data_IF_340408503255
#
_entry.id   IF_340408503255
#
_cell.length_a   1.000
_cell.length_b   1.000
_cell.length_c   1.000
_cell.angle_alpha   90.00
_cell.angle_beta   90.00
_cell.angle_gamma   90.00
#
_symmetry.space_group_name_H-M   'P 1'
#
loop_
_entity.id
_entity.type
_entity.pdbx_description
1 polymer ?
#
# COMPACT_ATOMS: atom_id res chain seq x y z
N UNK A 1 -54.41 -18.37 27.41
CA UNK A 1 -53.87 -18.63 25.98
C UNK A 1 -52.93 -17.28 25.94
N UNK A 2 -51.43 -17.56 26.06
CA UNK A 2 -50.54 -16.64 26.14
C UNK A 2 -49.63 -16.65 24.76
N UNK A 3 -50.08 -15.19 24.53
CA UNK A 3 -49.62 -14.54 22.73
C UNK A 3 -47.89 -15.25 22.93
N UNK A 4 -47.29 -15.34 22.05
CA UNK A 4 -45.72 -15.10 22.17
C UNK A 4 -45.29 -13.48 21.26
N UNK A 5 -44.61 -12.76 22.11
CA UNK A 5 -44.20 -11.72 21.67
C UNK A 5 -42.39 -12.60 20.52
N UNK A 6 -43.11 -12.07 19.13
CA UNK A 6 -41.73 -12.26 18.64
C UNK A 6 -40.68 -10.91 18.76
N UNK A 7 -39.63 -11.36 19.56
CA UNK A 7 -38.67 -10.43 19.79
C UNK A 7 -37.55 -10.44 18.06
N UNK A 8 -37.53 -9.48 17.32
CA UNK A 8 -36.99 -8.64 16.31
C UNK A 8 -35.35 -8.42 16.79
N UNK A 9 -34.50 -9.74 16.17
CA UNK A 9 -32.95 -9.06 16.37
C UNK A 9 -32.55 -8.18 15.23
N UNK A 10 -32.86 -6.43 15.36
CA UNK A 10 -32.19 -6.15 14.70
C UNK A 10 -30.54 -6.33 14.49
N UNK A 11 -30.31 -6.67 13.41
CA UNK A 11 -29.34 -6.70 12.43
C UNK A 11 -28.50 -5.62 12.24
N UNK A 12 -27.82 -4.74 13.18
CA UNK A 12 -26.93 -3.53 12.84
C UNK A 12 -26.27 -3.51 11.60
N UNK A 13 -26.85 -3.25 10.73
CA UNK A 13 -26.33 -2.85 9.01
C UNK A 13 -24.89 -1.59 9.38
N UNK A 14 -23.64 -2.00 9.92
CA UNK A 14 -22.74 -1.54 9.95
C UNK A 14 -22.32 -0.37 8.66
N UNK A 15 -22.75 0.69 8.66
CA UNK A 15 -22.72 1.68 7.59
C UNK A 15 -21.31 0.85 6.43
N UNK A 16 -21.48 0.50 5.52
CA UNK A 16 -20.76 0.22 4.82
C UNK A 16 -20.33 1.51 4.19
N UNK A 17 -19.76 2.46 5.00
CA UNK A 17 -18.77 3.55 4.22
C UNK A 17 -17.84 2.52 2.57
N UNK A 18 -19.03 3.33 1.53
CA UNK A 18 -18.40 2.96 -0.14
C UNK A 18 -17.10 3.01 0.25
N UNK A 19 -16.28 1.93 -0.10
CA UNK A 19 -15.08 1.89 -1.06
C UNK A 19 -15.03 2.86 -1.96
N UNK A 20 -14.39 4.24 -2.15
CA UNK A 20 -14.54 4.55 -3.27
C UNK A 20 -13.93 3.74 -4.16
N UNK A 21 -14.67 3.82 -5.53
CA UNK A 21 -13.57 2.62 -6.39
C UNK A 21 -12.41 2.89 -6.67
N UNK A 22 -11.45 1.89 -7.34
CA UNK A 22 -10.01 2.29 -7.20
C UNK A 22 -9.46 2.80 -8.56
N UNK A 23 -9.75 4.55 -7.58
CA UNK A 23 -9.62 5.72 -9.05
C UNK A 23 -7.95 6.14 -8.91
N UNK A 24 -7.81 7.03 -9.44
CA UNK A 24 -6.10 8.43 -9.57
C UNK A 24 -6.55 8.40 -7.69
N UNK A 25 -5.38 8.64 -6.89
CA UNK A 25 -5.21 9.43 -5.68
C UNK A 25 -6.43 10.85 -6.25
N UNK A 26 -6.92 10.93 -4.87
CA UNK A 26 -7.63 12.43 -4.84
C UNK A 26 -6.75 13.35 -4.44
N UNK A 27 -6.48 13.73 -5.55
CA UNK A 27 -4.86 15.00 -5.45
C UNK A 27 -4.97 16.11 -5.22
N UNK A 28 -4.44 16.51 -4.73
CA UNK A 28 -4.85 18.41 -3.99
C UNK A 28 -3.99 18.91 -4.90
N UNK A 29 -4.29 20.30 -5.07
CA UNK A 29 -3.69 21.37 -5.61
C UNK A 29 -3.09 21.95 -4.72
N UNK A 30 -2.07 22.96 -4.35
CA UNK A 30 -1.46 23.59 -3.39
C UNK A 30 -1.65 24.85 -3.24
N UNK A 31 -2.59 25.21 -4.50
CA UNK A 31 -3.80 26.48 -4.53
C UNK A 31 -5.26 26.59 -3.97
N UNK A 32 -5.51 25.25 -3.79
CA UNK A 32 -6.67 24.79 -2.96
C UNK A 32 -6.74 24.85 -1.85
N UNK A 33 -4.99 24.33 -1.23
CA UNK A 33 -5.15 24.63 0.16
C UNK A 33 -4.75 25.73 1.02
N UNK A 34 -4.10 26.68 -0.31
CA UNK A 34 -4.06 28.03 -0.01
C UNK A 34 -5.07 29.03 0.17
N UNK A 35 -5.83 29.05 -0.99
CA UNK A 35 -7.33 29.57 -1.28
C UNK A 35 -8.45 28.48 -0.61
N UNK A 36 -8.24 27.80 0.60
CA UNK A 36 -8.53 27.27 1.77
C UNK A 36 -10.74 26.76 1.15
N UNK A 37 -10.21 26.47 -0.10
CA UNK A 37 -11.57 25.54 -0.75
C UNK A 37 -10.59 23.97 -0.52
N UNK A 38 -9.74 23.95 -0.56
CA UNK A 38 -9.46 22.47 0.41
C UNK A 38 -8.71 22.51 1.79
N UNK A 39 -9.28 20.98 2.63
CA UNK A 39 -8.47 21.37 4.06
C UNK A 39 -7.65 20.09 4.16
N UNK A 40 -6.67 19.77 4.98
CA UNK A 40 -6.12 18.86 5.84
C UNK A 40 -7.34 18.36 6.58
N UNK A 41 -8.01 16.81 6.23
CA UNK A 41 -8.95 16.51 7.20
C UNK A 41 -8.25 15.52 7.67
N UNK A 42 -8.56 15.27 9.35
CA UNK A 42 -8.11 14.81 10.57
C UNK A 42 -8.32 13.35 10.25
N UNK A 43 -9.29 12.80 9.57
CA UNK A 43 -9.30 11.27 9.40
C UNK A 43 -8.69 10.73 8.07
N UNK A 44 -8.05 11.70 6.92
CA UNK A 44 -7.33 11.58 5.52
C UNK A 44 -6.05 11.45 6.15
N UNK A 45 -5.16 10.41 5.48
CA UNK A 45 -3.75 10.49 5.31
C UNK A 45 -3.57 11.44 3.91
N UNK A 46 -2.47 11.62 4.44
CA UNK A 46 -1.44 12.32 3.25
C UNK A 46 0.27 12.05 2.73
N UNK A 47 -0.01 12.04 1.58
CA UNK A 47 1.58 11.36 0.76
C UNK A 47 1.80 12.75 -0.15
N UNK A 48 2.90 13.38 0.34
CA UNK A 48 3.65 14.14 -0.61
C UNK A 48 5.15 13.85 -1.23
N UNK A 49 4.72 13.52 -2.65
CA UNK A 49 6.07 13.16 -3.13
C UNK A 49 6.22 14.69 -4.23
N UNK A 50 7.81 14.57 -4.23
CA UNK A 50 8.85 15.55 -4.89
C UNK A 50 9.35 14.57 -6.15
N UNK A 51 9.53 15.15 -7.61
CA UNK A 51 10.26 14.51 -8.45
C UNK A 51 10.75 15.36 -9.46
N UNK A 52 12.50 15.33 -9.96
CA UNK A 52 12.34 16.46 -11.55
C UNK A 52 11.88 16.32 -12.25
N UNK A 53 11.59 14.85 -12.50
CA UNK A 53 10.87 14.73 -13.90
C UNK A 53 9.16 14.39 -13.88
N UNK A 54 8.43 14.37 -14.32
CA UNK A 54 7.09 13.89 -14.35
C UNK A 54 7.10 12.58 -14.05
N UNK A 55 6.72 11.78 -13.24
CA UNK A 55 6.69 10.11 -12.88
C UNK A 55 5.31 9.95 -12.64
N UNK A 56 4.74 8.86 -12.83
CA UNK A 56 3.86 7.96 -12.34
C UNK A 56 4.55 6.65 -11.27
N UNK A 57 3.73 6.66 -10.64
CA UNK A 57 3.95 5.69 -9.59
C UNK A 57 2.52 4.71 -8.90
N UNK A 58 2.71 3.76 -8.80
CA UNK A 58 1.40 3.21 -7.59
C UNK A 58 1.94 2.52 -6.16
N UNK A 59 0.80 3.67 -5.24
CA UNK A 59 1.20 2.82 -3.67
C UNK A 59 0.18 1.88 -3.57
N UNK A 60 0.91 0.66 -3.10
CA UNK A 60 -0.57 -0.01 -2.27
C UNK A 60 -0.56 0.00 -1.12
N UNK A 61 -1.91 -0.02 -0.09
CA UNK A 61 -2.30 0.34 1.01
C UNK A 61 -2.18 -1.49 1.64
N UNK A 62 -1.39 -1.65 2.19
CA UNK A 62 -1.05 -2.98 2.30
C UNK A 62 -1.51 -2.94 3.63
N UNK A 63 -2.83 -4.04 3.84
CA UNK A 63 -3.45 -4.66 4.50
C UNK A 63 -2.93 -4.98 5.74
N UNK A 64 -3.76 -4.41 6.79
CA UNK A 64 -4.15 -4.41 8.34
C UNK A 64 -4.92 -5.80 8.48
N UNK A 65 -4.97 -6.29 9.95
CA UNK A 65 -5.36 -7.59 10.16
C UNK A 65 -7.31 -7.00 10.13
N UNK A 66 -7.79 -6.12 10.06
CA UNK A 66 -8.87 -5.53 9.59
C UNK A 66 -9.56 -5.45 8.97
N UNK A 67 -8.13 -5.45 7.36
CA UNK A 67 -8.62 -5.22 6.15
C UNK A 67 -8.63 -7.18 5.84
N UNK A 68 -7.84 -7.72 6.41
CA UNK A 68 -7.59 -9.17 5.99
C UNK A 68 -9.10 -9.82 6.37
N UNK A 69 -9.18 -9.77 8.06
CA UNK A 69 -10.39 -10.29 8.25
C UNK A 69 -12.02 -9.99 7.63
N UNK A 70 -12.34 -8.88 6.92
CA UNK A 70 -12.97 -8.24 6.45
C UNK A 70 -13.16 -9.07 4.78
N UNK A 71 -11.89 -9.17 4.00
CA UNK A 71 -11.39 -9.54 3.10
C UNK A 71 -11.70 -10.93 3.17
N UNK A 72 -11.37 -12.12 4.38
CA UNK A 72 -11.69 -13.34 4.24
C UNK A 72 -13.18 -13.43 3.95
N UNK A 73 -14.10 -12.63 4.91
CA UNK A 73 -15.52 -12.70 5.42
C UNK A 73 -15.90 -12.54 3.79
N UNK A 74 -15.79 -11.66 2.92
CA UNK A 74 -16.23 -11.75 1.83
C UNK A 74 -15.84 -12.90 1.06
N UNK A 75 -14.73 -12.97 1.00
CA UNK A 75 -14.51 -14.03 0.53
C UNK A 75 -15.21 -15.69 0.20
N UNK A 76 -15.58 -15.67 1.61
CA UNK A 76 -16.06 -16.83 2.55
C UNK A 76 -17.75 -17.03 1.95
N UNK A 77 -18.49 -15.75 2.00
CA UNK A 77 -19.22 -15.46 1.48
C UNK A 77 -19.49 -15.62 -0.13
N UNK A 78 -18.64 -14.97 -0.64
CA UNK A 78 -18.56 -15.17 -2.28
C UNK A 78 -18.12 -16.38 -2.37
N UNK A 79 -17.85 -17.28 -2.07
CA UNK A 79 -17.39 -19.26 -2.47
C UNK A 79 -19.18 -19.45 -2.20
N UNK A 80 -19.53 -19.12 -0.93
CA UNK A 80 -20.87 -19.88 -0.37
C UNK A 80 -21.89 -19.73 -1.76
N UNK A 81 -22.01 -18.38 -2.05
CA UNK A 81 -22.70 -17.84 -3.63
C UNK A 81 -22.27 -18.84 -4.71
N UNK A 82 -21.22 -19.32 -4.96
CA UNK A 82 -20.92 -19.90 -6.06
C UNK A 82 -20.93 -20.68 -6.06
N UNK A 83 -20.59 -21.72 -4.61
CA UNK A 83 -21.49 -23.15 -4.40
C UNK A 83 -22.74 -23.66 -4.35
N UNK A 84 -23.84 -22.42 -3.79
CA UNK A 84 -24.83 -22.51 -4.01
C UNK A 84 -25.80 -22.71 -5.71
N UNK A 85 -24.98 -22.09 -6.27
CA UNK A 85 -24.86 -21.72 -7.56
C UNK A 85 -24.56 -23.32 -8.56
N UNK A 86 -23.70 -23.81 -8.17
CA UNK A 86 -23.11 -25.08 -8.75
C UNK A 86 -24.06 -26.20 -9.59
N UNK A 87 -24.83 -26.80 -8.34
CA UNK A 87 -25.22 -28.16 -8.94
C UNK A 87 -26.15 -27.47 -9.92
N UNK A 88 -27.25 -26.06 -9.92
CA UNK A 88 -27.73 -25.89 -11.08
C UNK A 88 -27.16 -25.57 -12.84
N UNK A 89 -25.82 -24.89 -12.41
CA UNK A 89 -24.97 -24.95 -13.79
C UNK A 89 -24.18 -26.30 -14.10
N UNK A 90 -24.67 -27.21 -13.13
CA UNK A 90 -23.94 -28.59 -13.17
C UNK A 90 -24.68 -29.62 -14.21
N UNK A 91 -26.29 -29.42 -13.50
CA UNK A 91 -27.57 -30.26 -14.09
C UNK A 91 -27.88 -29.36 -15.63
N UNK A 92 -27.39 -27.69 -16.40
CA UNK A 92 -27.93 -27.12 -17.18
C UNK A 92 -26.56 -27.46 -17.90
N UNK A 93 -25.24 -27.59 -17.39
CA UNK A 93 -24.52 -28.60 -18.91
C UNK A 93 -24.42 -29.97 -19.05
N UNK A 94 -25.18 -30.59 -18.22
CA UNK A 94 -25.78 -31.72 -18.28
C UNK A 94 -26.40 -31.77 -19.57
N UNK A 95 -27.46 -30.90 -19.46
CA UNK A 95 -28.64 -31.19 -20.42
C UNK A 95 -28.20 -30.25 -21.59
N UNK A 96 -27.39 -29.94 -21.71
CA UNK A 96 -27.02 -29.20 -22.90
C UNK A 96 -25.77 -30.10 -23.38
N UNK A 97 -24.92 -31.18 -22.91
CA UNK A 97 -24.12 -31.38 -23.35
C UNK A 97 -25.09 -32.90 -23.90
N UNK A 98 -26.18 -33.20 -23.09
CA UNK A 98 -27.07 -34.14 -24.29
C UNK A 98 -27.48 -33.61 -25.65
N UNK A 99 -28.04 -32.73 -25.81
CA UNK A 99 -28.56 -31.85 -26.51
C UNK A 99 -27.30 -31.95 -27.54
N UNK A 100 -26.78 -31.59 -27.27
CA UNK A 100 -25.07 -31.05 -28.34
C UNK A 100 -24.66 -32.95 -28.87
N UNK A 101 -24.76 -34.18 -28.08
CA UNK A 101 -24.68 -35.31 -28.61
C UNK A 101 -25.10 -35.38 -29.94
N UNK A 102 -26.98 -35.74 -30.01
CA UNK A 102 -27.16 -36.01 -30.62
C UNK A 102 -27.14 -34.47 -32.27
N UNK A 103 -26.31 -34.02 -32.44
CA UNK A 103 -26.71 -32.77 -33.27
C UNK A 103 -24.85 -32.71 -33.56
N UNK A 104 -23.85 -33.42 -33.41
CA UNK A 104 -22.77 -33.25 -33.73
C UNK A 104 -22.17 -31.78 -33.55
N UNK A 105 -22.65 -31.20 -32.33
CA UNK A 105 -22.16 -29.76 -31.98
C UNK A 105 -20.96 -29.98 -31.33
N UNK A 106 -20.08 -28.74 -31.28
CA UNK A 106 -18.75 -29.46 -29.75
C UNK A 106 -19.64 -28.88 -28.67
N UNK A 107 -19.14 -29.64 -27.58
CA UNK A 107 -19.57 -29.89 -26.63
C UNK A 107 -19.14 -28.76 -25.20
N UNK A 108 -20.25 -28.27 -24.67
CA UNK A 108 -19.81 -27.20 -23.86
C UNK A 108 -18.63 -27.76 -22.28
N UNK A 109 -17.67 -26.75 -22.17
CA UNK A 109 -16.65 -26.78 -20.90
C UNK A 109 -17.75 -27.29 -19.80
N UNK A 110 -17.36 -28.39 -19.02
CA UNK A 110 -17.77 -29.16 -17.56
C UNK A 110 -17.22 -27.73 -16.63
N UNK A 111 -18.41 -27.33 -15.89
CA UNK A 111 -18.50 -26.47 -14.76
C UNK A 111 -17.62 -26.84 -13.41
N UNK A 112 -16.25 -26.04 -13.33
CA UNK A 112 -15.36 -26.97 -12.50
C UNK A 112 -16.33 -26.83 -10.96
N UNK A 113 -16.46 -27.34 -10.17
CA UNK A 113 -16.80 -27.31 -8.77
C UNK A 113 -15.98 -26.05 -7.68
N UNK A 114 -16.53 -25.05 -7.23
CA UNK A 114 -15.75 -23.99 -6.25
C UNK A 114 -15.26 -24.76 -5.26
N UNK A 115 -13.53 -24.32 -5.59
CA UNK A 115 -13.35 -24.94 -3.83
C UNK A 115 -12.09 -23.95 -3.72
N UNK A 116 -12.30 -23.76 -2.24
CA UNK A 116 -11.32 -23.02 -1.59
C UNK A 116 -9.52 -22.67 -2.45
N UNK A 117 -9.61 -23.82 -3.47
CA UNK A 117 -8.09 -23.61 -3.94
C UNK A 117 -8.33 -23.18 -5.15
N UNK A 118 -9.54 -23.18 -6.04
CA UNK A 118 -9.89 -22.75 -7.31
C UNK A 118 -10.29 -21.34 -7.28
N UNK A 119 -11.24 -20.95 -6.15
CA UNK A 119 -12.08 -19.75 -6.09
C UNK A 119 -11.07 -18.70 -5.55
N UNK A 120 -11.43 -17.13 -6.05
CA UNK A 120 -10.46 -16.20 -6.03
C UNK A 120 -11.60 -15.26 -6.17
N UNK A 121 -11.60 -13.92 -5.27
CA UNK A 121 -12.46 -12.88 -5.49
C UNK A 121 -11.12 -11.84 -6.28
N UNK A 122 -9.99 -11.95 -6.80
CA UNK A 122 -9.25 -11.04 -6.95
C UNK A 122 -8.31 -10.65 -5.44
N UNK A 123 -7.07 -10.65 -5.65
CA UNK A 123 -5.99 -10.16 -4.37
C UNK A 123 -6.11 -8.65 -3.56
N UNK A 124 -6.36 -8.73 -2.28
CA UNK A 124 -6.55 -7.90 -1.50
C UNK A 124 -5.85 -6.13 -1.77
N UNK A 125 -4.78 -6.30 -2.21
CA UNK A 125 -3.75 -5.32 -2.66
C UNK A 125 -4.60 -4.67 -3.74
N UNK A 126 -5.28 -5.26 -4.69
CA UNK A 126 -5.79 -4.37 -6.19
C UNK A 126 -6.71 -3.81 -5.62
N UNK A 127 -7.29 -3.78 -4.54
CA UNK A 127 -8.62 -3.09 -4.27
C UNK A 127 -8.30 -1.82 -3.81
N UNK A 128 -7.16 -1.21 -3.20
CA UNK A 128 -7.10 0.53 -3.27
C UNK A 128 -6.17 0.52 -3.44
N UNK A 129 -5.47 0.48 -5.26
CA UNK A 129 -4.30 1.11 -5.35
C UNK A 129 -4.71 2.52 -5.72
N UNK A 130 -2.96 3.15 -5.49
CA UNK A 130 -2.86 4.48 -5.33
C UNK A 130 -2.45 4.85 -6.18
N UNK A 131 -2.98 5.53 -7.52
CA UNK A 131 -2.15 5.90 -8.89
C UNK A 131 -1.81 7.24 -8.78
N UNK A 132 -0.25 7.65 -8.81
CA UNK A 132 -0.07 9.21 -9.45
C UNK A 132 0.62 9.41 -10.06
N UNK A 133 0.54 10.41 -10.72
CA UNK A 133 1.48 11.08 -12.00
C UNK A 133 0.80 11.44 -13.15
N UNK A 134 0.74 12.07 -14.44
CA UNK A 134 0.96 12.98 -15.96
C UNK A 134 -0.32 13.67 -15.73
N UNK A 135 -1.40 13.17 -15.47
CA UNK A 135 -2.69 13.60 -15.35
C UNK A 135 -2.58 14.41 -13.82
N UNK A 136 -2.16 14.67 -13.10
CA UNK A 136 -2.38 15.48 -11.97
C UNK A 136 -1.20 16.10 -11.06
N UNK A 137 -1.26 18.09 -11.57
CA UNK A 137 -0.34 19.17 -10.73
C UNK A 137 1.12 19.54 -10.81
N UNK A 138 0.85 19.68 -11.86
CA UNK A 138 1.97 20.62 -12.05
C UNK A 138 2.19 22.15 -11.07
N UNK A 139 2.87 21.99 -9.87
CA UNK A 139 3.28 23.08 -9.21
C UNK A 139 3.87 24.57 -10.28
N UNK A 140 2.69 25.67 -10.27
CA UNK A 140 3.32 26.81 -10.80
C UNK A 140 4.83 27.16 -10.72
N UNK A 141 5.04 26.90 -9.72
CA UNK A 141 6.44 28.13 -8.74
C UNK A 141 7.67 27.53 -9.07
N UNK A 142 7.99 26.22 -9.72
CA UNK A 142 9.26 25.71 -10.43
C UNK A 142 9.12 24.84 -11.52
N UNK A 143 9.21 25.71 -12.22
CA UNK A 143 9.37 24.77 -14.03
C UNK A 143 10.67 23.79 -14.03
N UNK A 144 11.29 23.23 -12.93
CA UNK A 144 12.27 22.14 -12.58
C UNK A 144 11.95 21.34 -11.61
N UNK A 145 10.50 20.78 -11.17
CA UNK A 145 10.08 20.21 -10.10
C UNK A 145 8.75 19.59 -10.07
N UNK A 146 8.60 18.82 -10.40
CA UNK A 146 7.10 18.23 -9.73
C UNK A 146 6.64 17.69 -8.86
N UNK A 147 5.50 17.91 -7.73
CA UNK A 147 5.21 17.67 -6.95
C UNK A 147 3.78 17.03 -6.83
N UNK A 148 3.45 15.72 -5.87
CA UNK A 148 2.44 15.53 -5.85
C UNK A 148 1.81 15.51 -4.33
N UNK A 149 0.32 16.24 -3.96
CA UNK A 149 -0.65 15.87 -2.84
C UNK A 149 -1.21 14.98 -2.80
N UNK A 150 -1.28 13.61 -2.21
CA UNK A 150 -2.34 13.15 -2.68
C UNK A 150 -2.89 12.44 -1.39
N UNK A 151 -4.57 13.03 -1.25
CA UNK A 151 -4.92 12.69 0.09
C UNK A 151 -5.34 10.82 -0.02
N UNK A 152 -5.34 10.20 0.85
CA UNK A 152 -5.31 8.90 1.05
C UNK A 152 -5.86 7.72 2.10
N UNK A 153 -6.27 7.11 2.05
CA UNK A 153 -6.23 6.35 3.46
C UNK A 153 -5.37 6.37 4.41
N UNK A 154 -4.91 6.87 5.91
CA UNK A 154 -4.24 5.89 6.55
C UNK A 154 -3.93 4.94 6.85
N UNK A 155 -2.73 4.65 6.68
CA UNK A 155 -1.67 3.13 7.22
C UNK A 155 -0.68 2.84 6.89
N UNK A 156 -0.49 1.73 6.31
CA UNK A 156 1.42 1.03 5.96
C UNK A 156 0.89 1.02 4.36
N UNK A 157 1.50 1.94 3.01
CA UNK A 157 2.43 1.93 2.08
C UNK A 157 3.37 0.90 1.42
N UNK A 158 2.99 0.83 0.61
CA UNK A 158 4.54 -0.34 -0.26
C UNK A 158 4.42 0.69 -1.55
N UNK A 159 5.08 0.68 -2.03
CA UNK A 159 5.70 1.97 -3.36
C UNK A 159 5.86 0.58 -4.04
N UNK A 160 5.17 0.54 -5.12
CA UNK A 160 4.86 -0.82 -6.01
C UNK A 160 5.77 -0.80 -6.98
N UNK A 161 5.99 0.51 -7.43
CA UNK A 161 6.77 1.37 -8.64
C UNK A 161 6.41 2.27 -9.35
N UNK A 162 7.47 2.71 -10.65
CA UNK A 162 7.10 3.69 -11.50
C UNK A 162 6.06 3.01 -12.37
N UNK A 163 5.03 3.14 -12.12
CA UNK A 163 3.49 2.40 -12.92
C UNK A 163 3.03 3.80 -13.67
N UNK A 164 2.62 3.91 -14.82
CA UNK A 164 1.69 4.85 -15.51
C UNK A 164 0.93 4.31 -16.29
N UNK A 165 -0.34 4.75 -15.75
CA UNK A 165 -2.12 4.31 -16.60
C UNK A 165 -2.19 5.14 -18.10
N UNK A 166 -2.17 4.35 -18.83
CA UNK A 166 -2.15 4.59 -20.35
C UNK A 166 -3.91 4.22 -20.62
N UNK A 167 -3.75 5.28 -22.21
CA UNK A 167 -5.10 4.24 -22.28
C UNK A 167 -5.31 2.88 -22.87
N UNK A 168 -4.23 2.30 -22.63
CA UNK A 168 -4.03 1.36 -23.59
C UNK A 168 -4.25 0.33 -22.16
N UNK A 169 -3.67 0.44 -21.16
CA UNK A 169 -4.00 -0.15 -19.73
C UNK A 169 -2.37 0.52 -18.80
N UNK A 170 -2.07 -0.20 -18.21
CA UNK A 170 -0.98 -0.20 -16.93
C UNK A 170 0.47 -0.81 -17.69
N UNK A 171 1.11 0.37 -17.32
CA UNK A 171 2.69 0.10 -18.13
C UNK A 171 3.75 0.43 -16.98
N UNK A 172 4.76 -0.34 -17.10
CA UNK A 172 5.57 -0.11 -15.90
C UNK A 172 6.53 -0.67 -15.28
N UNK A 173 7.18 -1.04 -14.30
CA UNK A 173 7.75 -2.26 -13.78
C UNK A 173 7.03 -2.51 -12.58
N UNK A 174 6.97 -3.56 -12.04
CA UNK A 174 7.21 -3.55 -10.92
C UNK A 174 7.96 -4.07 -10.27
N UNK A 175 7.76 -3.37 -8.94
CA UNK A 175 9.76 -3.59 -8.24
C UNK A 175 9.28 -4.71 -7.29
N UNK A 176 8.71 -5.91 -7.90
CA UNK A 176 8.62 -6.91 -7.17
C UNK A 176 9.34 -7.42 -6.24
N UNK A 177 10.77 -7.79 -6.73
CA UNK A 177 11.40 -8.18 -6.32
C UNK A 177 12.74 -7.51 -4.86
N UNK A 178 11.58 -6.11 -4.89
CA UNK A 178 12.03 -5.57 -3.63
C UNK A 178 11.58 -4.26 -3.73
N UNK A 179 11.28 -3.55 -2.76
CA UNK A 179 10.54 -2.38 -2.53
C UNK A 179 10.87 -1.32 -0.85
N UNK A 180 10.40 -0.41 -0.90
CA UNK A 180 10.43 0.18 0.33
C UNK A 180 8.94 0.22 0.85
N UNK A 181 8.76 0.19 2.14
CA UNK A 181 7.24 0.80 2.71
C UNK A 181 7.36 1.77 3.92
N UNK A 182 6.39 2.72 4.07
CA UNK A 182 6.20 3.73 4.81
C UNK A 182 4.88 3.94 5.40
N UNK A 183 4.74 4.51 7.01
CA UNK A 183 3.02 4.68 7.70
C UNK A 183 2.53 5.94 6.97
N UNK A 184 1.61 6.10 6.78
CA UNK A 184 0.92 7.34 6.49
C UNK A 184 -0.36 7.73 7.82
N UNK A 185 -0.42 8.55 8.73
CA UNK A 185 -0.43 8.81 9.65
C UNK A 185 -2.19 9.71 9.25
N UNK A 186 -2.88 10.10 9.87
CA UNK A 186 -4.72 10.37 9.99
C UNK A 186 -3.96 11.82 10.45
N UNK A 187 -4.42 13.53 9.48
CA UNK A 187 -4.33 14.38 10.01
C UNK A 187 -2.79 15.01 9.03
N UNK A 188 -2.39 14.30 9.19
CA UNK A 188 -0.42 14.86 8.74
C UNK A 188 -0.06 14.17 7.08
N UNK A 189 0.68 15.11 6.81
CA UNK A 189 1.32 14.87 5.55
C UNK A 189 2.77 14.54 5.53
N UNK A 190 3.17 13.38 4.93
CA UNK A 190 3.96 12.70 5.02
C UNK A 190 4.82 12.73 3.38
N UNK A 191 6.14 13.97 3.71
CA UNK A 191 7.02 13.93 2.99
C UNK A 191 7.86 12.73 2.83
N UNK A 192 7.83 12.31 1.43
CA UNK A 192 8.48 11.38 0.72
C UNK A 192 9.98 11.67 0.00
N UNK A 193 10.08 12.67 0.17
CA UNK A 193 11.45 13.51 0.02
C UNK A 193 11.88 13.44 -1.56
N UNK A 194 12.86 13.83 -2.24
CA UNK A 194 12.83 13.56 -3.44
C UNK A 194 13.69 12.22 -3.91
N UNK A 195 12.14 11.21 -3.62
CA UNK A 195 12.60 9.81 -4.46
C UNK A 195 12.56 9.32 -5.59
N UNK A 196 13.13 8.78 -5.93
CA UNK A 196 13.06 8.10 -7.43
C UNK A 196 13.66 7.75 -9.16
N UNK A 197 14.83 8.81 -8.76
CA UNK A 197 15.89 8.41 -9.71
C UNK A 197 17.34 8.29 -9.40
N UNK A 198 17.61 8.94 -8.50
CA UNK A 198 19.28 9.11 -7.95
C UNK A 198 19.24 7.73 -6.89
N UNK A 199 18.15 7.81 -5.75
CA UNK A 199 18.80 6.91 -4.59
C UNK A 199 19.25 7.59 -3.73
N UNK A 200 19.47 9.07 -3.72
CA UNK A 200 19.57 9.89 -2.80
C UNK A 200 18.29 10.80 -2.01
N UNK A 201 17.64 10.34 -0.28
CA UNK A 201 16.26 11.18 0.14
C UNK A 201 16.88 12.12 0.54
N UNK A 202 16.03 13.01 0.03
CA UNK A 202 16.21 14.63 0.50
C UNK A 202 14.69 15.05 0.73
N UNK A 203 14.57 15.16 2.33
CA UNK A 203 12.99 15.62 2.65
C UNK A 203 13.09 17.31 2.37
N UNK A 204 11.88 17.85 2.78
CA UNK A 204 11.88 19.04 2.86
C UNK A 204 10.12 19.29 1.87
N UNK A 205 9.17 19.84 3.13
CA UNK A 205 8.00 20.53 1.95
C UNK A 205 8.39 22.21 1.59
N UNK A 206 7.65 22.26 0.61
CA UNK A 206 7.36 23.37 0.49
C UNK A 206 7.10 24.75 0.81
N UNK A 207 7.34 26.07 1.83
CA UNK A 207 6.68 26.96 2.75
C UNK A 207 5.58 26.74 2.93
N UNK A 208 4.44 27.00 1.51
CA UNK A 208 3.10 26.51 1.87
C UNK A 208 2.66 25.66 2.44
N UNK A 209 3.32 24.70 2.71
CA UNK A 209 2.83 23.30 3.62
C UNK A 209 3.32 23.17 5.09
N UNK A 210 4.28 23.71 5.19
CA UNK A 210 5.26 23.22 6.20
C UNK A 210 4.57 23.86 7.61
N UNK A 211 3.37 24.62 7.07
CA UNK A 211 2.43 25.20 8.22
C UNK A 211 1.46 23.94 9.27
N UNK A 212 1.45 23.16 7.98
CA UNK A 212 0.09 21.89 8.25
C UNK A 212 0.97 21.01 9.08
N UNK A 213 0.54 19.93 10.08
CA UNK A 213 1.02 18.73 10.47
C UNK A 213 1.76 17.84 9.54
N UNK A 214 2.99 17.73 10.12
CA UNK A 214 3.86 16.70 8.86
C UNK A 214 4.69 16.08 9.94
N UNK A 215 5.52 15.09 8.89
CA UNK A 215 5.96 14.67 9.17
C UNK A 215 7.40 13.69 7.77
N UNK A 216 8.40 12.93 7.71
CA UNK A 216 9.14 12.50 6.85
C UNK A 216 9.00 10.77 7.07
N UNK A 217 9.03 10.58 5.78
CA UNK A 217 8.34 9.00 5.59
C UNK A 217 8.77 8.07 6.11
N UNK A 218 9.02 7.54 7.28
CA UNK A 218 9.74 6.55 7.87
C UNK A 218 9.55 4.98 6.98
N UNK A 219 10.81 5.26 5.90
CA UNK A 219 11.06 4.42 5.22
C UNK A 219 11.44 3.05 5.62
N UNK A 220 10.81 2.18 5.19
CA UNK A 220 11.46 0.74 5.81
C UNK A 220 11.14 -0.55 4.51
N UNK A 221 12.56 -1.22 4.37
CA UNK A 221 12.36 -2.49 3.55
C UNK A 221 11.34 -3.07 3.40
N UNK A 222 10.58 -3.65 2.73
CA UNK A 222 8.93 -4.15 2.39
C UNK A 222 9.52 -5.71 2.13
N UNK A 223 10.20 -5.82 1.60
CA UNK A 223 10.30 -7.25 0.78
C UNK A 223 10.06 -7.37 -0.83
N UNK A 224 9.47 -8.91 -1.03
CA UNK A 224 8.77 -8.88 -2.63
C UNK A 224 7.39 -8.69 -2.21
N UNK A 225 6.73 -8.33 -3.16
CA UNK A 225 5.81 -8.11 -3.94
C UNK A 225 5.47 -9.10 -5.16
N UNK A 226 4.29 -9.67 -5.14
CA UNK A 226 3.32 -10.31 -6.10
C UNK A 226 3.13 -9.34 -7.39
N UNK A 227 3.01 -9.83 -8.52
CA UNK A 227 2.61 -8.81 -10.00
C UNK A 227 1.48 -9.12 -9.94
N UNK A 228 0.38 -8.05 -9.10
CA UNK A 228 -0.94 -7.97 -9.22
C UNK A 228 -1.44 -7.47 -10.72
N UNK A 229 -0.72 -6.73 -10.96
CA UNK A 229 -0.57 -5.97 -12.42
C UNK A 229 -0.48 -6.39 -13.56
N UNK A 230 0.31 -7.67 -13.47
CA UNK A 230 0.97 -8.25 -14.42
C UNK A 230 1.84 -7.58 -15.37
N UNK A 231 2.68 -6.65 -14.69
CA UNK A 231 3.50 -5.77 -15.15
C UNK A 231 5.21 -6.69 -15.74
N UNK A 232 6.30 -5.64 -16.04
CA UNK A 232 7.45 -5.75 -16.05
C UNK A 232 8.08 -6.08 -14.52
N UNK A 233 8.55 -7.08 -14.29
CA UNK A 233 8.88 -7.52 -12.69
C UNK A 233 10.59 -7.04 -12.68
N UNK A 234 10.58 -6.46 -11.78
CA UNK A 234 12.14 -5.67 -11.34
C UNK A 234 12.08 -5.33 -9.75
N UNK A 235 13.25 -4.35 -9.29
CA UNK A 235 13.44 -4.00 -8.19
C UNK A 235 13.92 -2.87 -7.47
N UNK A 236 13.63 -2.71 -7.00
CA UNK A 236 13.88 -0.99 -6.55
C UNK A 236 15.50 -0.69 -6.56
N UNK A 237 16.06 0.54 -7.44
CA UNK A 237 17.48 0.63 -7.06
C UNK A 237 17.96 0.53 -5.14
N UNK A 238 19.03 0.49 -4.78
CA UNK A 238 19.45 0.65 -3.39
C UNK A 238 19.08 1.79 -3.00
N UNK A 239 18.97 1.98 -1.77
CA UNK A 239 17.84 3.32 -1.06
C UNK A 239 19.00 3.76 -0.08
N UNK A 240 20.05 4.15 -0.16
CA UNK A 240 21.36 4.70 1.11
C UNK A 240 20.09 4.13 2.77
N UNK A 241 20.46 3.60 3.67
CA UNK A 241 20.35 3.57 5.02
C UNK A 241 19.16 2.88 5.01
N UNK A 242 18.48 2.74 4.23
CA UNK A 242 16.77 1.69 4.13
C UNK A 242 17.10 0.53 3.55
N UNK A 243 17.44 0.12 2.36
CA UNK A 243 16.95 -0.98 1.68
C UNK A 243 18.92 -1.15 0.68
N UNK A 244 18.86 -2.21 1.18
CA UNK A 244 19.93 -3.04 0.02
C UNK A 244 19.43 -4.40 -0.48
N UNK A 245 20.34 -5.38 -0.75
CA UNK A 245 20.42 -6.46 -1.25
C UNK A 245 22.01 -7.30 -0.83
N UNK A 246 21.37 -8.80 -0.77
CA UNK A 246 22.34 -9.77 -1.31
C UNK A 246 21.53 -10.48 -1.66
N UNK A 247 22.01 -10.72 -3.02
CA UNK A 247 21.36 -11.20 -4.42
C UNK A 247 20.27 -11.06 -4.33
N UNK A 248 19.14 -11.75 -3.96
CA UNK A 248 17.59 -11.30 -3.96
C UNK A 248 17.13 -11.92 -2.69
N UNK A 249 18.05 -11.73 -1.76
CA UNK A 249 17.23 -11.33 -0.23
C UNK A 249 17.54 -9.71 -0.28
N UNK A 250 15.91 -9.16 0.25
CA UNK A 250 15.68 -7.61 0.80
C UNK A 250 16.71 -7.51 2.35
N UNK A 251 17.57 -6.39 2.49
CA UNK A 251 18.12 -5.79 3.71
C UNK A 251 17.15 -5.10 3.82
N UNK A 252 16.89 -4.41 5.60
CA UNK A 252 16.68 -3.60 5.76
C UNK A 252 17.55 -2.98 6.36
N UNK A 253 18.23 -2.14 5.95
CA UNK A 253 19.32 -1.21 6.72
C UNK A 253 19.10 -0.51 8.04
N UNK A 254 17.92 -0.25 7.79
CA UNK A 254 17.57 0.82 8.73
C UNK A 254 16.96 0.07 9.92
N UNK A 255 16.57 -1.11 9.97
CA UNK A 255 16.30 -1.94 11.27
C UNK A 255 17.49 -3.02 11.53
N UNK A 256 18.63 -2.94 10.80
CA UNK A 256 19.52 -3.34 11.14
C UNK A 256 20.42 -2.63 12.14
N UNK A 257 20.58 -0.97 12.02
CA UNK A 257 21.30 0.00 12.28
C UNK A 257 20.71 0.12 13.88
N UNK A 258 19.23 0.31 13.77
CA UNK A 258 18.73 0.06 15.01
C UNK A 258 18.79 -1.00 15.84
N UNK A 259 18.76 -2.20 15.71
CA UNK A 259 18.92 -3.09 16.27
C UNK A 259 20.53 -3.19 16.98
N UNK A 260 21.18 -2.71 15.84
CA UNK A 260 22.71 -2.47 16.85
C UNK A 260 22.90 -0.90 17.43
N UNK A 261 22.40 -0.49 17.17
CA UNK A 261 22.32 0.52 18.08
C UNK A 261 21.36 0.03 19.81
N UNK A 262 20.48 -0.57 19.92
CA UNK A 262 20.16 -1.30 21.19
C UNK A 262 20.97 -2.19 21.63
N UNK A 263 21.77 -2.88 21.11
CA UNK A 263 22.83 -4.06 21.36
C UNK A 263 24.11 -3.16 22.07
N UNK A 264 24.64 -2.00 21.73
CA UNK A 264 25.69 -0.94 22.33
C UNK A 264 25.25 -0.44 23.31
N UNK A 265 25.22 -1.30 25.03
CA UNK A 265 25.46 -1.02 26.29
C UNK A 265 26.47 -0.14 26.45
N UNK A 266 25.85 1.61 27.45
CA UNK A 266 26.73 2.44 27.51
C UNK A 266 27.86 2.02 28.05
N UNK A 267 29.55 1.90 27.15
CA UNK A 267 30.94 1.64 27.84
C UNK A 267 30.51 3.51 28.50
N UNK A 268 30.30 3.91 29.60
CA UNK A 268 30.01 5.12 30.18
C UNK A 268 30.04 5.16 31.63
N UNK A 269 30.28 4.54 32.10
CA UNK A 269 30.97 4.97 33.64
C UNK A 269 32.55 4.35 34.36
N UNK A 270 33.49 4.42 33.27
CA UNK A 270 34.86 4.50 34.04
C UNK A 270 35.22 5.63 35.15
N UNK A 271 34.82 4.62 36.40
CA UNK A 271 35.26 5.51 38.12
C UNK A 271 36.46 5.81 37.87
N UNK A 272 36.56 7.36 38.17
CA UNK A 272 38.15 8.04 38.67
C UNK A 272 38.62 6.87 39.92
N UNK A 273 39.79 6.30 39.50
CA UNK A 273 40.89 5.87 40.36
C UNK A 273 41.26 7.26 40.80
N UNK A 274 41.60 6.79 41.96
CA UNK A 274 42.61 8.23 43.01
C UNK A 274 44.03 8.05 42.92
N UNK A 275 44.40 9.32 42.15
CA UNK A 275 46.03 9.41 42.96
C UNK A 275 46.38 8.97 43.83
N UNK A 276 47.16 8.09 43.92
CA UNK A 276 47.96 7.58 45.39
C UNK A 276 49.16 8.87 45.39
N UNK A 277 48.92 9.91 46.40
CA UNK A 277 50.49 10.13 46.51
C UNK A 277 51.56 9.37 47.08
N UNK A 278 53.07 9.62 46.52
CA UNK A 278 54.06 9.08 47.33
C UNK A 278 55.04 9.78 47.53
N UNK A 279 55.39 10.07 48.72
CA UNK A 279 55.73 11.20 49.62
C UNK A 279 57.35 11.40 49.01
N UNK A 280 58.25 12.18 49.36
CA UNK A 280 58.93 12.64 50.22
C UNK A 280 59.57 11.82 50.11
N UNK A 281 61.60 12.05 50.16
CA UNK A 281 62.71 12.19 50.40
C UNK A 281 63.81 12.90 49.73
N UNK A 282 64.23 13.89 50.53
CA UNK A 282 65.91 14.58 49.46
C UNK A 282 65.64 16.11 50.42
#
# INVERSE_FOLDING_TARGET
MVTPALAFVAVAVSSIACAKPAGYADTIQERDLLSGKEKIEPESGYVYIRSPIPQGGVLLLLPDEAAIARYEAEWAAALAVVQQKYPAKLEDWEFRTRLAHGKGQKLPEKPIEPTPENFSIGPIEERNPVFYGLHISASTESPQSYSYLLRVEPGRYAYYGPVSKGRDGLSGTCYCMGTVSFEVKAGRITDTGKFFPSGMLAFGLPVSLQSYPNEQADFRAHGKLDNFFGLAIGRMPRVAGILAYDRDRVIDLKAQAEAAAVATPDAGTAETAPVAAAGIEG
#
